data_IF_837078029830
#
_entry.id   IF_837078029830
#
_cell.length_a   1.000
_cell.length_b   1.000
_cell.length_c   1.000
_cell.angle_alpha   90.00
_cell.angle_beta   90.00
_cell.angle_gamma   90.00
#
_symmetry.space_group_name_H-M   'P 1'
#
loop_
_entity.id
_entity.type
_entity.pdbx_description
1 polymer ?
#
# COMPACT_ATOMS: atom_id res chain seq x y z
N UNK A 1 6.86 -14.39 -7.59
CA UNK A 1 7.67 -13.53 -8.39
C UNK A 1 8.86 -13.09 -7.66
N UNK A 2 8.63 -12.81 -6.58
CA UNK A 2 9.75 -12.02 -5.89
C UNK A 2 9.96 -12.92 -4.54
N UNK A 3 10.95 -13.04 -4.09
CA UNK A 3 12.02 -13.74 -2.80
C UNK A 3 11.54 -12.82 -1.61
N UNK A 4 12.00 -11.42 -1.55
CA UNK A 4 11.69 -10.74 -0.71
C UNK A 4 11.19 -9.39 -0.68
N UNK A 5 10.07 -9.06 -0.24
CA UNK A 5 8.50 -7.62 -0.12
C UNK A 5 8.76 -6.59 0.89
N UNK A 6 8.93 -5.40 0.42
CA UNK A 6 9.42 -4.44 1.27
C UNK A 6 7.81 -4.11 1.06
N UNK A 7 7.11 -3.70 2.03
CA UNK A 7 5.53 -3.32 2.33
C UNK A 7 6.16 -1.89 2.91
N UNK A 8 5.96 -0.86 2.43
CA UNK A 8 6.01 0.95 2.29
C UNK A 8 4.94 1.32 2.60
N UNK A 9 4.64 2.18 3.67
CA UNK A 9 3.55 3.15 4.42
C UNK A 9 4.70 4.54 3.70
N UNK A 10 3.94 5.26 3.14
CA UNK A 10 4.42 6.60 2.64
C UNK A 10 3.61 7.58 3.62
N UNK A 11 4.17 8.63 4.34
CA UNK A 11 3.89 9.00 5.13
C UNK A 11 3.96 10.69 4.84
N UNK A 12 2.72 11.33 4.59
CA UNK A 12 2.89 13.05 4.73
C UNK A 12 3.03 13.33 5.89
N UNK A 13 3.26 14.47 6.29
CA UNK A 13 3.79 14.73 7.77
C UNK A 13 2.93 15.80 7.98
N UNK A 14 2.77 16.77 6.62
CA UNK A 14 1.25 17.74 6.52
C UNK A 14 0.20 17.25 6.62
N UNK A 15 -0.20 16.06 6.20
CA UNK A 15 -1.96 15.97 6.19
C UNK A 15 -1.93 14.68 7.81
N UNK A 16 -2.66 15.16 8.20
CA UNK A 16 -3.74 13.81 9.12
C UNK A 16 -4.44 12.78 8.02
N UNK A 17 -3.45 11.83 8.37
CA UNK A 17 -4.18 10.39 7.97
C UNK A 17 -5.26 9.77 8.70
N UNK A 18 -6.50 9.03 8.40
CA UNK A 18 -6.91 8.50 9.32
C UNK A 18 -6.65 7.61 10.50
N UNK A 19 -5.75 6.92 10.13
CA UNK A 19 -4.84 6.31 11.11
C UNK A 19 -3.88 7.04 11.75
N UNK A 20 -3.48 6.58 12.73
CA UNK A 20 -1.92 7.37 13.07
C UNK A 20 -0.95 6.57 12.09
N UNK A 21 0.54 6.44 12.11
CA UNK A 21 1.17 5.84 11.72
C UNK A 21 1.71 4.94 12.18
N UNK A 22 1.45 4.90 13.84
CA UNK A 22 1.55 3.53 14.31
C UNK A 22 0.63 2.58 14.00
N UNK A 23 -0.80 3.02 13.95
CA UNK A 23 -1.71 2.09 13.47
C UNK A 23 -1.68 1.45 12.29
N UNK A 24 -1.20 2.48 11.13
CA UNK A 24 -1.16 1.64 9.96
C UNK A 24 0.23 0.84 9.81
N UNK A 25 0.91 1.04 10.15
CA UNK A 25 2.28 -0.14 10.61
C UNK A 25 1.95 -1.08 11.43
N UNK A 26 0.77 -1.39 12.47
CA UNK A 26 0.13 -2.16 12.99
C UNK A 26 -0.54 -3.21 12.44
N UNK A 27 -1.30 -2.27 11.30
CA UNK A 27 -2.61 -3.21 10.61
C UNK A 27 -1.88 -3.99 9.37
N UNK A 28 -1.04 -2.98 9.16
CA UNK A 28 0.25 -4.05 7.60
C UNK A 28 0.85 -5.09 8.43
N UNK A 29 1.02 -5.26 9.15
CA UNK A 29 1.88 -5.82 10.41
C UNK A 29 1.36 -6.86 10.49
N UNK A 30 0.18 -6.89 11.30
CA UNK A 30 -1.01 -7.71 11.15
C UNK A 30 -1.34 -8.57 10.13
N UNK A 31 -1.77 -7.82 8.77
CA UNK A 31 -2.11 -8.27 7.41
C UNK A 31 -0.82 -9.79 7.01
N UNK A 32 0.37 -9.36 7.20
CA UNK A 32 1.38 -9.98 6.53
C UNK A 32 1.94 -10.73 7.44
N UNK A 33 1.53 -11.16 8.63
CA UNK A 33 1.78 -12.34 9.62
C UNK A 33 1.54 -13.55 8.69
N UNK A 34 2.95 -14.23 9.13
CA UNK A 34 3.09 -15.72 8.79
C UNK A 34 3.37 -15.89 7.46
N UNK A 35 3.86 -14.48 6.45
CA UNK A 35 3.94 -14.44 5.01
C UNK A 35 5.98 -14.22 5.64
N UNK A 36 6.96 -15.62 5.25
CA UNK A 36 7.94 -15.08 4.71
C UNK A 36 8.51 -14.39 3.77
N UNK A 37 9.73 -13.93 3.60
CA UNK A 37 10.28 -12.69 3.47
C UNK A 37 9.48 -11.14 3.04
N UNK A 38 8.55 -11.08 3.91
CA UNK A 38 7.87 -9.82 4.11
C UNK A 38 8.04 -8.83 5.18
N UNK A 39 8.78 -7.55 5.01
CA UNK A 39 8.77 -6.79 5.92
C UNK A 39 8.62 -5.64 5.49
N UNK A 40 7.59 -5.08 6.87
CA UNK A 40 7.23 -3.79 6.98
C UNK A 40 7.93 -2.26 7.41
N UNK A 41 8.12 -1.44 6.51
CA UNK A 41 8.65 -0.50 7.05
C UNK A 41 7.44 1.35 6.53
N UNK A 42 7.92 2.02 7.48
CA UNK A 42 7.59 3.43 6.68
C UNK A 42 8.75 4.67 6.20
N UNK A 43 7.95 5.36 5.76
CA UNK A 43 9.08 6.64 4.83
C UNK A 43 8.27 8.02 4.81
N UNK A 44 8.92 8.80 4.44
CA UNK A 44 8.24 10.29 4.86
C UNK A 44 8.74 10.65 3.16
N UNK A 45 9.89 10.62 2.13
CA UNK A 45 10.47 10.82 1.44
C UNK A 45 10.10 10.64 -0.01
N UNK A 46 10.63 10.52 -0.94
CA UNK A 46 10.48 10.28 -2.09
C UNK A 46 10.34 8.81 -2.25
N UNK A 47 9.39 8.54 -3.16
CA UNK A 47 9.06 6.79 -3.01
C UNK A 47 10.43 6.11 -3.52
N UNK A 48 11.15 6.61 -4.68
CA UNK A 48 12.56 6.15 -5.27
C UNK A 48 13.51 6.05 -4.36
N UNK A 49 13.43 7.65 -3.40
CA UNK A 49 14.70 7.19 -2.71
C UNK A 49 15.25 6.23 -1.70
N UNK A 50 13.50 6.19 -1.17
CA UNK A 50 13.28 5.22 -0.14
C UNK A 50 13.74 3.87 -1.01
N UNK A 51 13.87 3.55 -2.00
CA UNK A 51 14.11 2.26 -2.76
C UNK A 51 15.38 2.18 -2.95
N UNK A 52 16.15 3.46 -3.27
CA UNK A 52 17.83 3.68 -3.54
C UNK A 52 18.61 3.29 -1.74
N UNK A 53 17.52 3.92 -0.83
CA UNK A 53 18.37 3.52 0.39
C UNK A 53 18.14 2.13 0.42
N UNK A 54 17.54 1.66 0.63
CA UNK A 54 17.25 -0.18 0.06
C UNK A 54 17.70 -1.01 -0.70
N UNK A 55 18.27 -0.55 -1.31
CA UNK A 55 18.30 -1.24 -3.30
C UNK A 55 17.10 -1.88 -3.83
N UNK A 56 16.32 -1.48 -3.56
CA UNK A 56 14.92 -2.44 -4.38
C UNK A 56 14.85 -1.29 -5.21
N UNK A 57 14.90 -2.43 -6.73
CA UNK A 57 14.66 -2.22 -7.72
C UNK A 57 13.61 -1.91 -9.03
N UNK A 58 12.39 -2.80 -8.14
CA UNK A 58 10.79 -3.03 -8.29
C UNK A 58 10.45 -2.26 -7.85
N UNK A 59 8.98 -1.69 -8.37
CA UNK A 59 8.06 -0.89 -7.34
C UNK A 59 6.75 -2.00 -7.91
N UNK A 60 5.91 -2.69 -6.72
CA UNK A 60 4.81 -3.08 -7.57
C UNK A 60 3.87 -2.74 -6.62
N UNK A 61 2.42 -2.11 -8.12
CA UNK A 61 1.34 -1.43 -7.51
C UNK A 61 -0.04 -2.14 -8.10
N UNK A 62 -0.96 -2.28 -7.66
CA UNK A 62 -2.31 -2.78 -7.83
C UNK A 62 -2.96 -2.04 -8.54
N UNK A 63 -3.93 -2.28 -9.19
CA UNK A 63 -4.89 -1.16 -9.85
C UNK A 63 -6.21 -1.89 -9.95
N UNK A 64 -7.40 -1.66 -9.92
CA UNK A 64 -8.65 -1.95 -10.11
C UNK A 64 -9.67 -1.31 -11.15
N UNK A 65 -9.48 -0.36 -11.97
CA UNK A 65 -9.72 0.05 -13.19
C UNK A 65 -8.64 0.93 -13.96
N UNK A 66 -9.86 1.34 -14.69
CA UNK A 66 -9.17 2.17 -16.18
C UNK A 66 -8.31 3.97 -15.28
N UNK A 67 -8.83 4.37 -14.43
CA UNK A 67 -8.20 5.54 -13.80
C UNK A 67 -7.23 5.49 -12.74
N UNK A 68 -7.49 3.69 -12.18
CA UNK A 68 -6.58 3.84 -11.34
C UNK A 68 -5.10 3.31 -12.02
N UNK A 69 -5.48 2.53 -13.39
CA UNK A 69 -3.90 2.28 -14.21
C UNK A 69 -3.60 3.94 -14.64
N UNK A 70 -4.56 4.59 -15.23
CA UNK A 70 -3.80 6.01 -15.63
C UNK A 70 -3.27 6.76 -14.79
N UNK A 71 -3.53 6.81 -13.56
CA UNK A 71 -2.91 7.28 -12.47
C UNK A 71 -1.68 6.75 -12.03
N UNK A 72 -1.46 5.48 -11.98
CA UNK A 72 -0.27 4.42 -11.87
C UNK A 72 0.84 4.60 -12.55
N UNK A 73 0.35 4.60 -13.71
CA UNK A 73 0.84 4.84 -15.29
C UNK A 73 1.70 6.20 -15.11
N UNK A 74 1.12 6.85 -14.72
CA UNK A 74 1.84 8.43 -14.86
C UNK A 74 2.94 8.50 -13.41
N UNK A 75 2.39 8.30 -12.85
CA UNK A 75 3.41 8.25 -11.31
C UNK A 75 4.98 7.45 -11.97
N UNK A 76 4.73 6.10 -12.55
CA UNK A 76 5.52 5.45 -12.90
C UNK A 76 6.33 5.70 -14.31
N UNK A 77 5.89 6.53 -14.99
CA UNK A 77 6.59 7.45 -16.55
C UNK A 77 7.45 8.58 -14.85
N UNK A 78 6.88 8.63 -14.68
CA UNK A 78 7.98 10.34 -13.39
C UNK A 78 9.09 9.27 -12.99
N UNK A 79 8.62 8.38 -11.96
CA UNK A 79 10.01 7.00 -11.57
C UNK A 79 10.91 7.28 -12.80
N UNK A 80 10.58 6.88 -13.41
CA UNK A 80 11.65 6.18 -14.78
C UNK A 80 12.53 7.41 -15.29
N UNK A 81 11.82 8.42 -15.37
CA UNK A 81 12.70 9.59 -15.41
C UNK A 81 13.78 10.26 -14.47
N UNK A 82 13.01 10.01 -13.34
CA UNK A 82 14.26 10.14 -11.60
C UNK A 82 15.45 9.16 -11.57
N UNK A 83 14.20 7.77 -11.56
CA UNK A 83 15.21 6.52 -11.04
C UNK A 83 14.96 5.32 -12.57
N UNK A 84 15.80 5.51 -13.43
CA UNK A 84 15.84 4.85 -14.64
C UNK A 84 16.20 3.02 -14.23
N UNK A 85 16.75 3.35 -13.27
CA UNK A 85 17.01 2.02 -12.67
C UNK A 85 16.00 1.31 -11.93
N UNK A 86 14.77 2.01 -11.34
CA UNK A 86 13.70 1.30 -10.58
C UNK A 86 12.67 1.15 -11.44
N UNK A 87 12.14 -0.39 -11.66
CA UNK A 87 11.24 -0.37 -12.92
C UNK A 87 9.76 -0.27 -11.86
N UNK A 88 8.64 0.10 -12.73
CA UNK A 88 7.53 -0.22 -12.07
C UNK A 88 6.72 -1.39 -12.27
N UNK A 89 6.12 -2.22 -11.68
CA UNK A 89 5.19 -3.55 -12.18
C UNK A 89 3.79 -3.27 -12.00
N UNK A 90 2.99 -3.28 -12.56
CA UNK A 90 1.41 -2.83 -12.58
C UNK A 90 0.58 -3.81 -12.67
N UNK A 91 -0.23 -5.03 -11.16
CA UNK A 91 -0.64 -5.98 -11.35
C UNK A 91 -2.28 -5.48 -11.58
N UNK A 92 -3.37 -5.73 -12.28
CA UNK A 92 -4.76 -6.05 -12.12
C UNK A 92 -4.87 -6.53 -10.78
N UNK A 93 -5.69 -5.75 -9.97
CA UNK A 93 -6.25 -6.75 -8.97
C UNK A 93 -7.53 -7.59 -9.59
N UNK A 94 -7.52 -8.80 -8.88
CA UNK A 94 -8.42 -10.17 -9.01
C UNK A 94 -10.09 -9.35 -8.48
N UNK A 95 -10.94 -9.80 -9.78
CA UNK A 95 -12.24 -9.02 -9.42
C UNK A 95 -12.93 -9.21 -8.01
N UNK A 96 -12.63 -10.65 -7.55
CA UNK A 96 -13.08 -10.61 -6.28
C UNK A 96 -12.59 -9.67 -5.09
N UNK A 97 -11.79 -8.85 -5.38
CA UNK A 97 -10.95 -7.91 -4.69
C UNK A 97 -11.25 -6.63 -5.13
N UNK A 98 -12.05 -6.27 -6.31
CA UNK A 98 -11.86 -4.59 -7.00
C UNK A 98 -12.94 -4.08 -6.38
N UNK A 99 -13.97 -4.53 -5.01
CA UNK A 99 -14.52 -3.74 -4.45
C UNK A 99 -13.80 -3.27 -3.03
N UNK A 100 -12.92 -3.74 -2.63
CA UNK A 100 -11.75 -2.97 -1.61
C UNK A 100 -11.12 -2.10 -1.54
N UNK A 101 -11.56 -0.77 -0.98
CA UNK A 101 -11.00 0.25 -0.97
C UNK A 101 -10.27 0.84 0.11
N UNK A 102 -9.59 1.79 0.54
CA UNK A 102 -9.38 2.27 1.90
C UNK A 102 -10.59 3.41 1.96
N UNK A 103 -11.49 3.85 1.39
CA UNK A 103 -12.48 4.91 1.10
C UNK A 103 -13.52 4.02 2.05
N UNK A 104 -14.01 2.74 1.14
CA UNK A 104 -14.85 1.95 1.98
C UNK A 104 -14.71 1.35 2.98
N UNK A 105 -13.56 1.28 3.79
CA UNK A 105 -12.86 0.78 5.03
C UNK A 105 -12.90 1.59 5.70
N UNK A 106 -12.76 2.72 5.72
CA UNK A 106 -12.63 4.59 6.34
C UNK A 106 -14.77 4.47 6.81
N UNK A 107 -15.08 4.38 5.55
CA UNK A 107 -16.60 4.98 5.75
C UNK A 107 -17.08 3.98 6.57
N UNK A 108 -16.73 2.78 6.43
CA UNK A 108 -17.27 1.68 7.44
C UNK A 108 -17.03 1.58 8.91
N UNK A 109 -15.98 2.40 8.99
CA UNK A 109 -15.62 2.44 10.80
C UNK A 109 -16.17 3.72 10.77
N UNK A 110 -16.35 4.61 10.12
CA UNK A 110 -17.18 5.77 10.77
C UNK A 110 -18.85 5.77 11.08
N UNK A 111 -19.21 4.60 10.87
CA UNK A 111 -20.70 4.48 11.07
C UNK A 111 -20.77 2.75 11.88
N UNK A 112 -20.02 2.40 11.88
CA UNK A 112 -20.03 1.08 13.22
C UNK A 112 -20.13 -0.33 12.15
N UNK A 113 -19.89 -0.32 11.43
CA UNK A 113 -20.27 -1.59 10.07
C UNK A 113 -19.09 -2.58 10.00
N UNK A 114 -19.59 -3.50 9.75
CA UNK A 114 -18.84 -4.77 9.48
C UNK A 114 -17.73 -4.25 8.53
N UNK A 115 -16.24 -4.35 8.62
CA UNK A 115 -15.41 -4.80 7.75
C UNK A 115 -14.40 -5.81 7.53
N UNK A 116 -14.93 -6.99 7.96
CA UNK A 116 -14.82 -8.31 7.88
C UNK A 116 -14.49 -8.76 6.26
N UNK A 117 -15.70 -8.15 5.52
CA UNK A 117 -15.53 -8.43 3.83
C UNK A 117 -14.55 -7.69 3.19
N UNK A 118 -13.70 -6.62 3.76
CA UNK A 118 -12.46 -5.54 3.32
C UNK A 118 -11.60 -5.51 3.78
N UNK A 119 -11.13 -6.89 4.67
CA UNK A 119 -9.68 -6.82 5.13
C UNK A 119 -9.24 -8.01 5.32
N UNK A 120 -8.19 -8.37 5.55
CA UNK A 120 -7.98 -9.70 5.71
C UNK A 120 -8.17 -10.55 7.48
N UNK A 121 -8.44 -11.43 7.42
CA UNK A 121 -9.05 -12.30 8.73
C UNK A 121 -9.00 -11.47 9.76
N UNK A 122 -6.49 -11.97 9.72
CA UNK A 122 -6.02 -11.43 10.87
C UNK A 122 -6.12 -9.68 11.18
N UNK A 123 -6.43 -9.62 10.56
CA UNK A 123 -6.76 -7.72 11.09
C UNK A 123 -7.68 -7.16 12.11
N UNK A 124 -7.21 -7.11 12.86
CA UNK A 124 -8.30 -6.26 13.63
C UNK A 124 -7.80 -4.65 14.05
N UNK A 125 -8.33 -3.82 13.13
CA UNK A 125 -8.88 -2.26 13.21
C UNK A 125 -9.17 -2.03 14.01
N UNK A 126 -8.12 -0.73 14.28
CA UNK A 126 -8.91 0.18 15.91
C UNK A 126 -9.72 0.90 15.84
N UNK A 127 -10.55 0.80 17.17
CA UNK A 127 -11.69 1.42 17.08
C UNK A 127 -11.55 2.79 17.24
N UNK A 128 -12.87 3.67 16.65
CA UNK A 128 -12.72 5.42 16.65
C UNK A 128 -13.57 5.69 17.12
#
# INVERSE_FOLDING_TARGET
MFDEVVVAAGINIDKRGFFTTEQKLDIIKQAVEGLDGVTVIAYENLTIDACRERGIKHIVRGVRNMIDFETERSIADANRRLAPEIETVIIPTAQDYAHISSTAVRDLLKHGGDTSLFVPENVVLPKI
#
